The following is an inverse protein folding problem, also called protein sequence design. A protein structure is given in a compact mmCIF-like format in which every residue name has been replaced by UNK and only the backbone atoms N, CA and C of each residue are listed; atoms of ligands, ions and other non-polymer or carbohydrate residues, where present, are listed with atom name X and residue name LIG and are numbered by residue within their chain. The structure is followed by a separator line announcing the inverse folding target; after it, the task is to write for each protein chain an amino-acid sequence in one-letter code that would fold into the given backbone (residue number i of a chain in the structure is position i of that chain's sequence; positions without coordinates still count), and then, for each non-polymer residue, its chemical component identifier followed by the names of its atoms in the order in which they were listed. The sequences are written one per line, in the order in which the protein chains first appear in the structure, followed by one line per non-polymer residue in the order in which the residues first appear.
data_IF_067974280118
#
_entry.id   IF_067974280118
#
_cell.length_a   1.000
_cell.length_b   1.000
_cell.length_c   1.000
_cell.angle_alpha   90.00
_cell.angle_beta   90.00
_cell.angle_gamma   90.00
#
_symmetry.space_group_name_H-M   'P 1'
#
loop_
_entity.id
_entity.type
_entity.pdbx_description
1 polymer ?
#
# COMPACT_ATOMS: atom_id res chain seq x y z
N UNK A 1 -18.36 -11.51 -7.47
CA UNK A 1 -17.20 -10.86 -6.88
C UNK A 1 -16.38 -10.03 -7.40
N UNK A 2 -16.52 -8.86 -7.03
CA UNK A 2 -15.31 -8.37 -7.29
C UNK A 2 -13.96 -8.02 -7.01
N UNK A 3 -12.82 -7.93 -7.98
CA UNK A 3 -11.58 -8.17 -7.88
C UNK A 3 -11.35 -6.43 -7.61
N UNK A 4 -10.66 -6.00 -5.96
CA UNK A 4 -10.31 -4.17 -6.38
C UNK A 4 -8.81 -4.49 -7.66
N UNK A 5 -8.91 -3.26 -8.35
CA UNK A 5 -8.28 -3.31 -9.51
C UNK A 5 -8.52 -3.67 -10.86
N UNK A 6 -10.12 -4.34 -10.78
CA UNK A 6 -10.89 -4.21 -11.93
C UNK A 6 -11.28 -3.13 -12.48
N UNK A 7 -11.59 -2.19 -12.24
CA UNK A 7 -11.79 -0.73 -12.78
C UNK A 7 -13.29 -0.80 -13.08
N UNK A 8 -14.34 -1.35 -12.26
CA UNK A 8 -16.02 -1.52 -12.24
C UNK A 8 -16.18 0.01 -11.39
N UNK A 9 -15.68 0.47 -10.27
CA UNK A 9 -15.76 1.61 -10.02
C UNK A 9 -14.91 2.96 -10.38
N UNK A 10 -14.41 2.65 -11.08
CA UNK A 10 -12.95 3.74 -11.06
C UNK A 10 -12.40 3.42 -12.90
N UNK A 11 -11.80 4.57 -13.11
CA UNK A 11 -11.32 5.00 -14.53
C UNK A 11 -10.06 4.49 -14.73
N UNK A 12 -9.04 4.44 -13.34
CA UNK A 12 -7.89 4.22 -13.28
C UNK A 12 -7.88 3.62 -11.60
N UNK A 13 -7.52 2.04 -12.10
CA UNK A 13 -6.70 1.97 -10.44
C UNK A 13 -5.00 1.71 -10.28
N UNK A 14 -4.50 2.01 -9.51
CA UNK A 14 -2.86 1.53 -9.38
C UNK A 14 -2.62 1.11 -8.03
N UNK A 15 -1.97 -0.06 -8.81
CA UNK A 15 -0.58 -0.99 -7.67
C UNK A 15 0.45 -0.72 -7.50
N UNK A 16 0.91 -0.33 -6.26
CA UNK A 16 2.16 -0.09 -5.66
C UNK A 16 3.03 -1.79 -5.91
N UNK A 17 4.42 -1.77 -6.55
CA UNK A 17 5.19 -2.64 -6.53
C UNK A 17 6.66 -2.24 -5.68
N UNK A 18 6.48 -1.13 -4.38
CA UNK A 18 7.75 -0.80 -3.69
C UNK A 18 7.73 -2.41 -2.78
N UNK A 19 9.19 -2.64 -2.50
CA UNK A 19 9.53 -3.69 -1.72
C UNK A 19 8.69 -3.93 -0.16
N UNK A 20 8.07 -3.29 -0.09
CA UNK A 20 7.36 -3.58 1.81
C UNK A 20 6.11 -4.04 1.10
N UNK A 21 5.42 -4.34 -0.49
CA UNK A 21 4.26 -5.08 -0.72
C UNK A 21 3.85 -6.35 -1.09
N UNK A 22 2.96 -7.02 -1.06
CA UNK A 22 2.63 -8.30 -1.04
C UNK A 22 3.63 -8.97 -2.43
N UNK A 23 3.64 -8.12 -3.19
CA UNK A 23 4.50 -8.45 -4.16
C UNK A 23 5.85 -7.52 -4.43
N UNK A 24 6.44 -7.16 -5.34
CA UNK A 24 7.47 -6.22 -5.88
C UNK A 24 8.49 -6.56 -6.81
N UNK A 25 8.74 -5.18 -7.10
CA UNK A 25 9.34 -5.34 -8.24
C UNK A 25 11.07 -4.12 -7.89
N UNK A 26 10.85 -4.73 -6.86
CA UNK A 26 12.33 -3.78 -6.00
C UNK A 26 11.82 -2.47 -5.97
N UNK A 27 11.46 -1.57 -7.12
CA UNK A 27 10.22 -0.28 -7.60
C UNK A 27 9.84 -0.60 -8.24
N UNK A 28 8.75 0.24 -8.23
CA UNK A 28 7.36 0.00 -9.74
C UNK A 28 5.92 -0.40 -9.06
N UNK A 29 5.31 -0.35 -10.21
CA UNK A 29 4.10 0.01 -10.38
C UNK A 29 3.13 -0.68 -11.41
N UNK A 30 1.79 -0.41 -11.57
CA UNK A 30 1.11 -0.77 -12.34
C UNK A 30 -0.08 0.24 -12.33
N UNK A 31 -0.86 0.71 -13.44
CA UNK A 31 -1.78 1.47 -13.54
C UNK A 31 -3.18 0.69 -14.64
N UNK A 32 -4.20 -0.32 -13.95
CA UNK A 32 -5.07 -0.99 -14.41
C UNK A 32 -6.42 0.22 -15.17
N UNK A 33 -6.86 -0.43 -16.44
CA UNK A 33 -7.99 0.03 -16.93
C UNK A 33 -8.70 -0.38 -17.95
N UNK A 34 -10.03 -0.74 -17.82
CA UNK A 34 -10.64 -1.32 -19.13
C UNK A 34 -11.05 -0.13 -20.16
N UNK A 35 -10.56 1.47 -20.03
CA UNK A 35 -10.67 1.76 -21.23
C UNK A 35 -9.21 2.33 -22.02
N UNK A 36 -9.66 1.60 -23.51
CA UNK A 36 -8.54 1.51 -24.52
C UNK A 36 -7.61 2.67 -24.81
N UNK A 37 -7.85 3.96 -24.89
CA UNK A 37 -7.69 5.27 -24.84
C UNK A 37 -6.96 5.99 -23.61
N UNK A 38 -7.31 5.47 -22.44
CA UNK A 38 -6.09 5.76 -20.90
C UNK A 38 -5.29 4.89 -21.38
N UNK A 39 -5.33 3.32 -21.28
CA UNK A 39 -4.09 2.44 -21.77
C UNK A 39 -3.63 3.30 -22.92
N UNK A 40 -3.76 3.62 -23.84
CA UNK A 40 -2.53 4.28 -24.71
C UNK A 40 -2.35 5.46 -24.74
N UNK A 41 -2.78 6.42 -24.08
CA UNK A 41 -2.60 7.55 -23.40
C UNK A 41 -1.07 7.08 -22.47
N UNK A 42 -1.76 6.39 -21.22
CA UNK A 42 -0.61 6.32 -20.20
C UNK A 42 0.71 5.25 -20.84
N UNK A 43 0.35 4.89 -22.00
CA UNK A 43 1.50 3.78 -22.94
C UNK A 43 2.49 5.03 -23.12
N UNK A 44 2.26 6.39 -23.97
CA UNK A 44 2.43 7.44 -24.90
C UNK A 44 2.88 8.04 -23.60
N UNK A 45 2.75 8.65 -22.65
CA UNK A 45 3.28 9.71 -21.61
C UNK A 45 4.09 8.30 -20.89
N UNK A 46 4.39 7.48 -20.47
CA UNK A 46 5.08 6.52 -19.95
C UNK A 46 6.56 6.18 -20.77
N UNK A 47 6.49 6.62 -22.04
CA UNK A 47 7.60 6.87 -22.86
C UNK A 47 7.75 8.05 -24.01
N UNK A 48 7.89 8.84 -23.10
CA UNK A 48 8.36 10.46 -23.83
C UNK A 48 7.59 10.95 -24.64
N UNK A 49 6.39 10.70 -24.62
CA UNK A 49 5.42 10.93 -25.56
C UNK A 49 5.66 10.86 -27.23
N UNK A 50 6.36 9.34 -27.01
CA UNK A 50 6.88 8.83 -28.62
C UNK A 50 5.92 7.73 -29.17
N UNK A 51 6.15 8.19 -30.33
CA UNK A 51 5.14 7.34 -31.41
C UNK A 51 6.42 6.71 -32.58
N UNK A 52 6.11 5.29 -32.62
CA UNK A 52 7.14 4.93 -33.72
C UNK A 52 5.84 3.98 -35.00
N UNK A 53 4.81 3.93 -34.93
CA UNK A 53 3.38 3.99 -35.22
C UNK A 53 3.35 4.57 -36.55
N UNK A 54 3.93 3.91 -37.80
CA UNK A 54 3.53 4.78 -38.99
C UNK A 54 2.54 5.28 -39.34
N UNK A 55 1.21 4.90 -39.01
CA UNK A 55 -0.26 5.22 -39.30
C UNK A 55 -1.17 6.38 -38.66
N UNK A 56 -0.13 6.09 -37.26
CA UNK A 56 0.00 7.93 -36.07
C UNK A 56 0.83 8.83 -36.27
N UNK A 57 1.62 8.79 -37.48
CA UNK A 57 3.20 9.71 -38.08
C UNK A 57 1.98 11.19 -38.58
N UNK A 58 2.53 12.32 -38.40
CA UNK A 58 2.16 13.36 -39.45
C UNK A 58 3.24 13.67 -40.23
N UNK A 59 4.38 13.52 -40.40
CA UNK A 59 5.75 13.71 -40.87
C UNK A 59 6.18 12.73 -41.82
N UNK A 60 6.58 13.24 -42.64
CA UNK A 60 7.42 12.45 -43.61
C UNK A 60 8.94 11.67 -42.80
N UNK A 61 8.53 10.37 -42.65
CA UNK A 61 9.95 9.26 -42.57
C UNK A 61 10.93 9.77 -43.32
N UNK A 62 11.99 9.94 -43.00
CA UNK A 62 13.47 10.26 -43.62
C UNK A 62 14.44 9.10 -43.38
N UNK A 63 14.01 8.15 -42.85
CA UNK A 63 14.47 6.76 -42.63
C UNK A 63 14.26 5.90 -41.83
N UNK A 64 14.44 4.48 -41.63
CA UNK A 64 14.12 3.72 -40.95
C UNK A 64 14.25 3.74 -39.07
N UNK A 65 14.99 4.74 -38.51
CA UNK A 65 15.15 5.15 -37.38
C UNK A 65 14.24 6.63 -37.17
N UNK A 66 13.64 6.88 -37.97
CA UNK A 66 12.26 7.68 -37.61
C UNK A 66 11.01 7.41 -36.62
N UNK A 67 10.68 8.59 -36.03
CA UNK A 67 9.79 8.51 -34.75
C UNK A 67 9.83 9.93 -34.56
N UNK A 68 7.89 10.19 -34.02
CA UNK A 68 7.79 11.29 -33.98
C UNK A 68 7.41 11.34 -32.28
N UNK A 69 8.00 12.54 -31.68
CA UNK A 69 7.67 12.83 -30.12
C UNK A 69 6.01 13.61 -30.32
N UNK A 70 4.81 13.10 -29.74
CA UNK A 70 3.56 13.96 -30.03
C UNK A 70 2.78 14.45 -28.84
N UNK A 71 3.61 14.35 -27.77
CA UNK A 71 3.28 14.93 -26.39
C UNK A 71 4.50 14.87 -25.48
N UNK A 72 4.28 15.77 -24.20
CA UNK A 72 5.18 15.62 -23.36
C UNK A 72 5.24 14.72 -22.40
N UNK A 73 6.04 13.73 -22.18
CA UNK A 73 5.97 12.58 -21.52
C UNK A 73 6.81 12.40 -20.73
N UNK A 74 7.39 10.94 -20.15
CA UNK A 74 7.98 10.81 -19.11
C UNK A 74 8.79 9.51 -19.26
N UNK A 75 9.77 9.11 -18.71
CA UNK A 75 10.87 8.10 -18.82
C UNK A 75 10.34 7.00 -17.67
N UNK A 76 9.14 6.57 -17.59
CA UNK A 76 8.66 5.66 -16.31
C UNK A 76 8.63 4.34 -16.87
N UNK A 77 9.09 4.15 -17.51
CA UNK A 77 9.29 2.74 -18.23
C UNK A 77 9.75 1.82 -17.14
N UNK A 78 9.13 0.21 -16.51
CA UNK A 78 10.10 -0.41 -15.80
C UNK A 78 11.15 -1.37 -16.66
N UNK A 79 12.38 -1.36 -15.98
CA UNK A 79 13.02 -2.04 -16.62
C UNK A 79 12.86 -3.80 -16.53
N UNK A 80 13.46 -4.75 -17.50
CA UNK A 80 13.49 -6.09 -17.65
C UNK A 80 13.60 -6.90 -16.39
N UNK A 81 14.50 -6.35 -15.48
CA UNK A 81 14.94 -6.69 -14.10
C UNK A 81 13.83 -6.73 -13.52
N UNK A 82 13.38 -6.06 -13.16
CA UNK A 82 12.05 -5.19 -12.27
C UNK A 82 10.87 -6.32 -12.70
N UNK A 83 10.94 -6.42 -13.78
CA UNK A 83 9.71 -6.86 -14.56
C UNK A 83 9.43 -8.83 -14.32
N UNK A 84 10.75 -9.29 -14.51
CA UNK A 84 11.06 -10.40 -14.09
C UNK A 84 10.90 -10.66 -12.65
N UNK A 85 11.63 -9.68 -11.86
CA UNK A 85 11.52 -10.01 -10.62
C UNK A 85 9.70 -9.97 -10.01
N UNK A 86 8.54 -9.32 -10.65
CA UNK A 86 7.46 -9.22 -10.90
C UNK A 86 6.74 -10.19 -11.08
N UNK A 87 7.21 -10.90 -12.15
CA UNK A 87 6.73 -12.33 -12.80
C UNK A 87 7.01 -13.54 -11.75
N UNK A 88 8.30 -13.28 -11.27
CA UNK A 88 8.21 -14.23 -10.09
C UNK A 88 7.71 -14.21 -9.21
N UNK A 89 7.48 -13.13 -8.86
CA UNK A 89 6.66 -12.68 -7.68
C UNK A 89 4.97 -13.22 -7.51
N UNK A 90 4.57 -13.17 -8.76
CA UNK A 90 3.56 -13.17 -8.56
C UNK A 90 2.90 -14.79 -9.31
N UNK A 91 4.16 -15.59 -9.40
CA UNK A 91 3.78 -16.87 -9.32
C UNK A 91 3.39 -17.45 -7.52
N UNK A 92 3.65 -16.68 -6.81
CA UNK A 92 3.36 -16.64 -5.22
C UNK A 92 2.01 -16.02 -4.48
N UNK A 93 1.85 -14.85 -5.75
CA UNK A 93 0.85 -14.33 -4.52
C UNK A 93 -0.04 -14.83 -3.84
N UNK A 94 -0.85 -15.65 -4.54
CA UNK A 94 -1.68 -16.81 -3.59
C UNK A 94 -1.39 -17.38 -2.49
N UNK A 95 -0.05 -18.24 -2.09
CA UNK A 95 1.01 -18.58 -0.99
C UNK A 95 1.07 -17.39 0.14
N UNK A 96 1.53 -15.92 -1.25
CA UNK A 96 1.80 -14.88 0.11
C UNK A 96 0.22 -14.42 0.97
N UNK A 97 -0.86 -14.38 0.04
CA UNK A 97 -2.06 -13.76 0.70
C UNK A 97 -2.73 -14.83 1.58
N UNK A 98 -2.41 -16.12 1.28
CA UNK A 98 -3.04 -16.95 2.20
C UNK A 98 -2.34 -17.41 3.50
N UNK A 99 -1.02 -17.08 3.13
CA UNK A 99 -0.45 -17.19 5.12
C UNK A 99 -0.31 -15.53 5.66
N UNK A 100 -0.94 -14.43 5.17
CA UNK A 100 -1.28 -13.49 5.60
C UNK A 100 -2.12 -13.56 6.30
N UNK A 101 -3.22 -13.87 5.89
CA UNK A 101 -4.58 -14.16 6.23
C UNK A 101 -4.45 -15.28 7.49
N UNK A 102 -3.87 -16.26 7.28
CA UNK A 102 -3.68 -17.34 8.27
C UNK A 102 -3.28 -16.51 9.89
N UNK A 103 -2.15 -15.74 9.68
CA UNK A 103 -1.41 -15.12 10.29
C UNK A 103 -2.37 -13.56 11.32
N UNK A 104 -3.12 -12.90 10.76
CA UNK A 104 -4.03 -12.35 10.65
C UNK A 104 -5.36 -13.01 11.45
N UNK A 105 -5.45 -14.02 11.32
CA UNK A 105 -6.68 -15.01 11.76
C UNK A 105 -6.33 -15.45 13.04
N UNK A 106 -4.88 -15.71 13.35
CA UNK A 106 -4.06 -16.15 14.32
C UNK A 106 -4.11 -14.88 15.14
N UNK A 107 -3.78 -13.80 14.60
CA UNK A 107 -3.63 -12.66 15.74
C UNK A 107 -4.84 -12.40 16.17
N UNK A 108 -6.06 -12.53 15.40
CA UNK A 108 -7.72 -11.76 16.15
C UNK A 108 -8.06 -12.46 17.13
N UNK A 109 -7.39 -14.12 17.00
CA UNK A 109 -7.72 -14.75 17.98
C UNK A 109 -7.32 -14.60 19.43
N UNK A 110 -6.06 -14.04 18.98
CA UNK A 110 -5.07 -14.07 20.55
C UNK A 110 -5.57 -12.57 21.00
N UNK A 111 -6.32 -11.67 20.23
CA UNK A 111 -6.22 -10.42 20.90
C UNK A 111 -7.50 -9.93 21.58
N UNK A 112 -8.44 -10.56 22.06
CA UNK A 112 -9.81 -10.94 22.40
C UNK A 112 -10.06 -10.29 23.72
N UNK A 113 -10.30 -9.63 24.42
CA UNK A 113 -10.17 -9.22 25.31
C UNK A 113 -9.10 -8.51 26.28
N UNK A 114 -8.10 -8.06 25.41
CA UNK A 114 -7.20 -7.49 26.28
C UNK A 114 -7.32 -5.57 25.81
N UNK A 115 -6.36 -5.05 26.13
CA UNK A 115 -6.32 -3.51 26.19
C UNK A 115 -6.37 -3.03 24.52
N UNK A 116 -6.55 -3.65 23.61
CA UNK A 116 -5.85 -3.30 22.21
C UNK A 116 -7.49 -4.06 21.27
N UNK A 117 -7.82 -3.83 20.49
CA UNK A 117 -8.55 -4.15 19.29
C UNK A 117 -8.15 -3.99 18.30
N UNK A 118 -8.15 -5.19 17.37
CA UNK A 118 -7.66 -5.28 15.88
C UNK A 118 -8.86 -4.62 15.18
N UNK A 119 -8.48 -4.17 13.69
CA UNK A 119 -9.28 -3.43 13.07
C UNK A 119 -10.08 -4.43 12.23
N UNK A 120 -11.60 -4.14 12.67
CA UNK A 120 -12.50 -5.19 11.78
C UNK A 120 -12.63 -5.42 10.99
N UNK A 121 -13.05 -6.57 10.06
CA UNK A 121 -13.23 -6.50 8.52
C UNK A 121 -14.62 -6.48 8.38
N UNK A 122 -15.23 -5.94 7.30
CA UNK A 122 -16.73 -6.10 6.67
C UNK A 122 -16.94 -7.26 6.30
N UNK A 123 -17.77 -8.08 6.62
CA UNK A 123 -18.23 -9.63 6.09
C UNK A 123 -17.94 -9.86 4.36
N UNK A 124 -18.58 -8.61 3.79
CA UNK A 124 -18.84 -8.50 2.28
C UNK A 124 -17.14 -8.44 1.44
N UNK A 125 -16.39 -8.05 2.09
CA UNK A 125 -14.95 -8.28 1.75
C UNK A 125 -13.83 -9.01 2.23
N UNK A 126 -13.06 -9.65 0.60
CA UNK A 126 -11.77 -10.25 1.33
C UNK A 126 -10.82 -9.33 1.19
N UNK A 127 -9.96 -8.92 2.51
CA UNK A 127 -8.19 -8.20 2.60
C UNK A 127 -7.24 -9.44 1.98
N UNK A 128 -6.04 -8.71 1.92
CA UNK A 128 -4.86 -9.40 0.89
C UNK A 128 -4.29 -9.48 2.46
N UNK A 129 -4.73 -8.50 3.70
CA UNK A 129 -3.91 -8.08 4.34
C UNK A 129 -2.50 -8.02 4.84
N UNK A 130 -1.99 -6.78 3.98
CA UNK A 130 -0.78 -6.12 3.78
C UNK A 130 -0.46 -5.76 4.64
N UNK A 131 -0.97 -5.14 5.55
CA UNK A 131 -0.74 -4.90 7.10
C UNK A 131 -1.21 -5.50 8.21
N UNK A 132 -0.91 -5.80 9.27
CA UNK A 132 -1.92 -6.03 10.17
C UNK A 132 -2.01 -4.93 11.80
N UNK A 133 -2.70 -4.30 11.42
CA UNK A 133 -3.24 -2.77 12.60
C UNK A 133 -4.29 -3.08 13.32
N UNK A 134 -3.96 -2.82 14.79
CA UNK A 134 -4.65 -2.56 16.05
C UNK A 134 -4.87 -1.37 16.75
N UNK A 135 -5.76 -1.13 17.34
CA UNK A 135 -5.70 0.07 17.92
C UNK A 135 -5.55 -0.28 19.94
N UNK A 136 -4.95 0.35 20.29
CA UNK A 136 -4.63 0.61 21.86
C UNK A 136 -5.46 1.20 22.18
N UNK A 137 -7.05 1.00 22.94
CA UNK A 137 -7.85 1.29 23.15
C UNK A 137 -7.95 1.34 24.98
N UNK A 138 -6.90 1.13 25.80
CA UNK A 138 -6.25 0.61 27.34
C UNK A 138 -6.67 2.80 27.98
N UNK A 139 -7.04 2.88 28.79
CA UNK A 139 -7.36 3.97 29.47
C UNK A 139 -6.06 5.08 30.00
N UNK A 140 -5.00 3.65 30.48
CA UNK A 140 -3.61 4.05 30.55
C UNK A 140 -2.64 3.21 30.14
N UNK A 141 -2.46 3.11 28.97
CA UNK A 141 -1.25 3.00 27.78
C UNK A 141 -2.15 3.86 26.34
N UNK A 142 -1.23 4.35 25.75
CA UNK A 142 -1.10 4.46 24.25
C UNK A 142 -0.44 3.79 23.78
N UNK A 143 -0.79 4.24 22.32
CA UNK A 143 0.15 3.28 20.90
C UNK A 143 1.87 3.58 21.10
N UNK A 144 1.80 4.91 21.54
CA UNK A 144 3.28 5.57 21.40
C UNK A 144 3.99 4.81 22.42
N UNK A 145 3.73 4.73 24.02
CA UNK A 145 4.41 3.41 24.95
C UNK A 145 4.34 2.18 24.53
N UNK A 146 3.86 1.28 23.77
CA UNK A 146 3.10 0.12 22.95
C UNK A 146 4.63 0.39 22.11
N UNK A 147 4.30 1.26 21.30
CA UNK A 147 5.85 1.11 20.22
C UNK A 147 6.82 1.33 20.61
N UNK A 148 7.09 2.30 21.48
CA UNK A 148 8.68 1.99 22.06
C UNK A 148 8.70 0.88 22.94
N UNK A 149 8.21 0.15 24.13
CA UNK A 149 8.09 -1.28 24.23
C UNK A 149 8.69 -2.49 23.10
N UNK A 150 7.58 -2.63 22.38
CA UNK A 150 7.76 -3.70 21.59
C UNK A 150 9.15 -3.03 20.51
N UNK A 151 9.45 -1.92 20.52
CA UNK A 151 10.58 -1.59 19.64
C UNK A 151 11.96 -2.34 20.49
N UNK A 152 12.26 -1.69 21.65
CA UNK A 152 12.90 -2.22 22.43
C UNK A 152 13.17 -3.64 23.02
N UNK A 153 12.30 -4.08 22.93
CA UNK A 153 12.17 -6.08 22.69
C UNK A 153 12.44 -6.42 21.35
N UNK A 154 13.18 -5.71 20.42
CA UNK A 154 13.25 -6.06 18.90
C UNK A 154 12.07 -6.33 18.31
N UNK A 155 10.99 -6.01 18.29
CA UNK A 155 9.82 -6.44 17.37
C UNK A 155 9.68 -4.80 16.32
N UNK A 156 9.95 -4.84 14.98
CA UNK A 156 9.40 -3.94 14.20
C UNK A 156 8.02 -3.40 14.18
N UNK A 157 8.01 -2.92 14.92
CA UNK A 157 6.48 -2.11 14.69
C UNK A 157 6.57 -0.65 14.08
N UNK A 158 5.20 -0.12 13.41
CA UNK A 158 5.16 0.85 12.61
C UNK A 158 3.54 1.86 13.01
N UNK A 159 3.75 2.63 12.80
CA UNK A 159 1.96 3.78 12.27
C UNK A 159 2.04 4.11 10.90
N UNK A 160 0.76 3.45 10.38
CA UNK A 160 0.87 3.94 8.83
C UNK A 160 -1.38 4.45 9.05
N UNK A 161 -0.78 5.90 9.54
CA UNK A 161 0.06 6.75 8.78
C UNK A 161 0.42 8.25 9.73
N UNK A 162 1.21 8.95 9.70
CA UNK A 162 0.81 10.68 10.19
C UNK A 162 -0.26 11.05 9.29
N UNK A 163 -1.65 11.57 9.77
CA UNK A 163 -2.04 11.61 8.53
C UNK A 163 -1.84 13.06 7.82
N UNK A 164 -2.16 12.98 6.69
CA UNK A 164 -1.60 13.88 5.70
C UNK A 164 -2.11 15.57 6.01
N UNK A 165 -3.34 16.08 6.52
CA UNK A 165 -2.85 17.20 6.92
C UNK A 165 -2.46 17.77 8.11
N UNK A 166 -1.84 16.51 8.86
CA UNK A 166 -0.09 16.93 10.11
C UNK A 166 0.76 17.47 9.51
N UNK A 167 0.96 17.07 8.17
CA UNK A 167 1.96 17.25 7.34
C UNK A 167 2.39 18.89 7.05
N UNK A 168 3.60 19.68 7.27
CA UNK A 168 3.71 20.45 6.91
C UNK A 168 3.42 21.39 5.67
N UNK A 169 4.12 20.30 4.33
CA UNK A 169 3.23 20.93 3.01
C UNK A 169 2.36 20.97 3.15
N UNK A 170 1.29 20.26 3.74
CA UNK A 170 -0.02 19.85 3.34
C UNK A 170 -1.18 21.29 4.60
N UNK A 171 -0.32 21.21 5.62
CA UNK A 171 -0.58 22.61 6.32
C UNK A 171 -0.68 24.29 5.88
N UNK A 172 0.80 24.03 4.85
CA UNK A 172 0.76 25.57 4.15
C UNK A 172 -0.17 25.84 3.25
N UNK A 173 -0.39 24.47 2.20
CA UNK A 173 -1.19 24.62 1.58
C UNK A 173 -2.89 25.05 2.07
N UNK A 174 -3.23 24.11 3.14
CA UNK A 174 -4.42 24.33 3.55
C UNK A 174 -4.52 25.52 3.56
N UNK A 175 -3.53 26.83 4.16
CA UNK A 175 -3.64 28.31 4.61
C UNK A 175 -4.12 28.77 3.32
N UNK A 176 -3.16 28.44 2.43
CA UNK A 176 -2.94 28.89 1.08
C UNK A 176 -4.54 29.02 0.44
N UNK A 177 -4.93 27.87 0.56
CA UNK A 177 -6.27 27.52 0.15
C UNK A 177 -7.55 27.91 0.87
N UNK A 178 -7.61 28.80 1.95
CA UNK A 178 -8.03 29.49 2.57
C UNK A 178 -9.40 27.91 3.48
N UNK A 179 -8.55 27.11 3.64
CA UNK A 179 -9.33 26.06 4.36
C UNK A 179 -9.31 26.01 5.53
N UNK A 180 -10.60 26.34 6.28
CA UNK A 180 -10.23 26.87 7.50
C UNK A 180 -10.60 25.66 8.97
N UNK A 181 -11.51 25.07 8.45
CA UNK A 181 -12.37 24.02 9.07
C UNK A 181 -11.83 22.39 8.24
N UNK A 182 -11.78 21.61 9.05
CA UNK A 182 -11.85 19.74 8.52
C UNK A 182 -12.18 19.10 9.41
N UNK A 183 -12.95 18.34 9.41
CA UNK A 183 -13.68 16.81 10.45
C UNK A 183 -12.77 16.22 10.48
N UNK A 184 -12.18 16.13 11.07
CA UNK A 184 -10.55 15.51 11.63
C UNK A 184 -10.99 14.29 13.18
N UNK A 185 -11.46 14.22 13.57
CA UNK A 185 -12.14 13.73 14.90
C UNK A 185 -11.29 12.22 14.36
N UNK A 186 -12.13 11.30 13.67
CA UNK A 186 -12.04 9.83 13.33
C UNK A 186 -10.35 9.60 12.97
N UNK A 187 -9.86 10.04 12.33
CA UNK A 187 -8.85 10.34 11.60
C UNK A 187 -7.51 10.45 12.68
N UNK A 188 -7.88 11.68 13.74
CA UNK A 188 -6.81 11.88 14.71
C UNK A 188 -6.93 10.50 15.94
N UNK A 189 -8.48 10.12 16.07
CA UNK A 189 -8.73 8.57 17.09
C UNK A 189 -7.96 7.91 16.66
N UNK A 190 -8.28 7.45 15.25
CA UNK A 190 -7.33 6.39 14.93
C UNK A 190 -6.09 6.71 14.82
N UNK A 191 -4.97 7.68 15.15
CA UNK A 191 -3.34 8.13 14.57
C UNK A 191 -3.24 7.75 15.77
N UNK A 192 -3.77 8.24 16.85
CA UNK A 192 -3.25 8.07 18.34
C UNK A 192 -4.10 6.41 19.30
N UNK A 193 -4.55 5.90 18.33
CA UNK A 193 -4.59 4.43 18.84
C UNK A 193 -3.71 2.93 18.34
N UNK A 194 -3.79 3.37 16.73
CA UNK A 194 -3.24 2.87 15.88
C UNK A 194 -1.78 2.22 16.05
N UNK A 195 -1.27 1.15 15.91
CA UNK A 195 -0.03 0.39 15.67
C UNK A 195 -0.07 -0.82 15.00
N UNK A 196 0.69 -0.64 14.19
CA UNK A 196 0.76 -1.93 12.87
C UNK A 196 1.54 -2.66 13.20
N UNK A 197 1.55 -4.35 13.58
CA UNK A 197 2.48 -5.14 13.89
C UNK A 197 3.27 -6.03 12.63
N UNK A 198 4.38 -6.41 13.21
CA UNK A 198 5.05 -7.30 11.83
C UNK A 198 3.90 -8.22 11.13
N UNK A 199 3.33 -8.21 9.56
CA UNK A 199 2.75 -9.13 9.52
C UNK A 199 3.40 -9.93 7.88
N UNK A 200 4.15 -11.00 7.63
CA UNK A 200 4.84 -11.37 6.49
C UNK A 200 4.54 -12.48 6.16
N UNK A 201 4.83 -13.25 4.69
CA UNK A 201 4.27 -15.12 4.88
C UNK A 201 5.70 -15.76 5.40
N UNK A 202 6.94 -14.96 5.59
CA UNK A 202 7.58 -15.90 6.21
C UNK A 202 8.08 -16.04 8.18
N UNK A 203 7.17 -14.93 8.23
CA UNK A 203 7.16 -15.59 9.98
C UNK A 203 6.62 -17.09 10.49
N UNK A 204 6.75 -17.27 11.68
CA UNK A 204 7.15 -18.33 11.78
C UNK A 204 5.61 -18.31 13.55
N UNK A 205 5.35 -19.59 13.86
CA UNK A 205 4.72 -19.43 15.09
C UNK A 205 5.08 -18.66 16.19
N UNK A 206 6.32 -19.35 16.63
CA UNK A 206 7.29 -18.92 17.53
C UNK A 206 7.07 -17.11 17.63
N UNK A 207 7.52 -16.57 16.72
CA UNK A 207 7.64 -14.70 16.24
C UNK A 207 6.50 -14.85 16.49
N UNK A 208 4.82 -15.14 15.88
CA UNK A 208 3.84 -14.63 16.63
C UNK A 208 3.52 -14.57 18.02
N UNK A 209 3.95 -15.85 18.83
CA UNK A 209 3.93 -15.75 20.09
C UNK A 209 4.64 -15.25 20.95
N UNK A 210 5.58 -14.71 20.34
CA UNK A 210 6.66 -13.56 20.68
C UNK A 210 6.34 -12.39 21.02
N UNK A 211 5.44 -11.88 20.08
CA UNK A 211 4.89 -10.88 19.42
C UNK A 211 4.03 -10.50 20.59
N UNK A 212 3.06 -11.49 20.72
CA UNK A 212 1.88 -11.71 21.42
C UNK A 212 2.11 -11.47 22.94
N UNK A 213 2.95 -12.54 23.31
CA UNK A 213 3.74 -12.73 24.64
C UNK A 213 3.92 -11.43 25.23
N UNK A 214 4.85 -10.59 24.51
CA UNK A 214 5.31 -8.77 24.79
C UNK A 214 4.11 -8.41 25.03
N UNK A 215 3.44 -8.56 24.01
CA UNK A 215 2.54 -6.79 23.99
C UNK A 215 1.11 -7.77 25.52
N UNK A 216 0.86 -8.97 25.79
CA UNK A 216 0.54 -9.10 27.08
C UNK A 216 1.06 -8.63 28.22
N UNK A 217 2.68 -8.83 28.29
CA UNK A 217 3.38 -8.40 29.65
C UNK A 217 2.91 -7.15 29.77
N UNK A 218 2.85 -5.79 28.34
CA UNK A 218 2.72 -4.62 28.57
C UNK A 218 1.46 -3.81 28.67
N UNK A 219 0.66 -4.77 29.17
CA UNK A 219 -0.87 -4.38 29.36
C UNK A 219 -1.34 -5.01 31.08
N UNK A 220 -0.20 -6.41 31.55
CA UNK A 220 -0.33 -6.60 33.02
C UNK A 220 0.15 -5.73 33.88
#
# INVERSE_FOLDING_TARGET
NDLVGGCQYSDITVFSFHPVKIITTGEGGAAMTNSLLYAEKMKLLRSHGIIRDKSKMTGNPDGPWYYEQIDLGFNYRMTDIQAALGNSQLNRLDWYVSRRKEFSEWYDEKFHNTGITPLTQKKDRKSAHHLYVLKVIDSNQDNKKLYNYLYQKGIGVNLHYIPIYKQPFFQKKMVNLNIKELSTENADKYYSQALTLPLHPRMTLEMLEYIVNKIYIFFD
#
